data_IF_049321166081
#
_entry.id   IF_049321166081
#
_cell.length_a   1.000
_cell.length_b   1.000
_cell.length_c   1.000
_cell.angle_alpha   90.00
_cell.angle_beta   90.00
_cell.angle_gamma   90.00
#
_symmetry.space_group_name_H-M   'P 1'
#
loop_
_entity.id
_entity.type
_entity.pdbx_description
1 polymer ?
#
# COMPACT_ATOMS: atom_id res chain seq x y z
N UNK A 1 22.28 40.08 -12.39
CA UNK A 1 21.32 38.91 -12.18
C UNK A 1 20.95 38.29 -11.08
N UNK A 2 19.88 38.07 -10.58
CA UNK A 2 20.31 37.33 -8.67
C UNK A 2 19.50 35.60 -9.35
N UNK A 3 20.27 35.11 -8.84
CA UNK A 3 20.30 33.47 -8.87
C UNK A 3 18.81 33.42 -7.93
N UNK A 4 17.94 33.36 -8.14
CA UNK A 4 17.20 32.35 -7.18
C UNK A 4 17.50 31.73 -6.85
N UNK A 5 17.63 31.09 -5.70
CA UNK A 5 18.13 29.44 -4.71
C UNK A 5 16.70 29.04 -4.73
N UNK A 6 16.46 27.94 -5.85
CA UNK A 6 15.28 26.93 -5.42
C UNK A 6 15.81 26.20 -4.31
N UNK A 7 15.20 26.32 -3.43
CA UNK A 7 15.09 25.36 -2.46
C UNK A 7 14.81 24.21 -2.84
N UNK A 8 14.57 22.79 -3.36
CA UNK A 8 13.96 21.90 -2.97
C UNK A 8 12.62 21.83 -2.39
N UNK A 9 11.85 21.90 -3.17
CA UNK A 9 10.27 21.85 -2.06
C UNK A 9 10.48 20.02 -1.34
N UNK A 10 10.37 20.15 -0.35
CA UNK A 10 11.22 18.78 0.74
C UNK A 10 9.20 17.77 0.15
N UNK A 11 9.41 17.09 -0.65
CA UNK A 11 8.73 16.07 -1.21
C UNK A 11 7.88 15.51 -0.05
N UNK A 12 6.57 16.54 0.26
CA UNK A 12 5.84 15.44 1.21
C UNK A 12 5.05 14.13 0.47
N UNK A 13 5.18 13.60 2.04
CA UNK A 13 4.89 11.57 1.24
C UNK A 13 3.25 11.99 1.23
N UNK A 14 2.82 10.61 0.53
CA UNK A 14 1.12 10.57 0.11
C UNK A 14 0.81 10.87 2.12
N UNK A 15 1.48 9.66 2.81
CA UNK A 15 0.61 10.29 3.86
C UNK A 15 1.52 11.26 4.73
N UNK A 16 0.45 12.52 4.52
CA UNK A 16 1.00 13.85 5.14
C UNK A 16 2.23 13.79 6.70
N UNK A 17 2.64 14.85 6.98
CA UNK A 17 3.47 14.74 8.33
C UNK A 17 2.43 14.29 9.66
N UNK A 18 1.01 14.20 9.69
CA UNK A 18 0.74 13.73 10.64
C UNK A 18 0.28 11.94 10.72
N UNK A 19 -0.19 12.12 10.06
CA UNK A 19 -0.84 10.35 8.69
C UNK A 19 0.60 9.49 9.08
N UNK A 20 1.95 10.00 8.76
CA UNK A 20 3.21 9.63 8.39
C UNK A 20 4.03 8.59 9.60
N UNK A 21 3.27 9.44 10.90
CA UNK A 21 4.05 9.15 12.09
C UNK A 21 3.15 8.44 13.00
N UNK A 22 2.21 7.98 12.46
CA UNK A 22 1.54 7.02 13.14
C UNK A 22 2.11 5.27 12.35
N UNK A 23 2.04 4.33 13.47
CA UNK A 23 2.33 3.26 12.95
C UNK A 23 0.76 2.19 13.27
N UNK A 24 0.02 2.79 13.65
CA UNK A 24 -1.24 2.05 14.11
C UNK A 24 -2.49 3.41 14.64
N UNK A 25 -3.50 3.47 13.52
CA UNK A 25 -4.29 4.46 13.91
C UNK A 25 -5.99 3.66 13.75
N UNK A 26 -6.48 3.58 14.60
CA UNK A 26 -8.10 3.38 14.12
C UNK A 26 -9.64 4.02 14.53
N UNK A 27 -9.90 4.33 13.58
CA UNK A 27 -11.28 4.89 13.47
C UNK A 27 -12.54 4.63 15.08
N UNK A 28 -12.57 2.88 15.29
CA UNK A 28 -13.28 2.66 16.13
C UNK A 28 -12.64 2.37 17.32
N UNK A 29 -10.76 2.60 17.20
CA UNK A 29 -10.50 2.07 18.13
C UNK A 29 -9.01 1.34 17.93
N UNK A 30 -8.22 1.15 19.05
CA UNK A 30 -7.28 -0.22 18.69
C UNK A 30 -6.88 -0.68 20.02
N UNK A 31 -6.83 -2.16 19.76
CA UNK A 31 -7.08 -3.19 20.65
C UNK A 31 -5.49 -4.04 20.99
N UNK A 32 -4.64 -3.98 21.80
CA UNK A 32 -3.76 -5.33 21.56
C UNK A 32 -4.56 -5.95 22.96
N UNK A 33 -4.30 -7.86 22.72
CA UNK A 33 -4.59 -8.73 23.36
C UNK A 33 -3.97 -9.63 23.97
N UNK A 34 -2.52 -9.39 23.61
CA UNK A 34 -1.20 -9.35 24.26
C UNK A 34 0.05 -8.55 23.55
N UNK A 35 1.43 -9.03 24.00
CA UNK A 35 2.85 -8.89 23.64
C UNK A 35 3.10 -8.28 22.20
N UNK A 36 2.22 -6.70 21.90
CA UNK A 36 2.25 -6.75 20.72
C UNK A 36 3.71 -5.37 20.71
N UNK A 37 4.52 -5.25 19.89
CA UNK A 37 5.29 -4.15 19.43
C UNK A 37 5.11 -3.49 18.60
N UNK A 38 5.03 -1.88 19.00
CA UNK A 38 4.69 -1.15 17.95
C UNK A 38 6.00 0.18 17.71
N UNK A 39 6.64 0.42 17.11
CA UNK A 39 7.38 1.49 16.51
C UNK A 39 7.25 2.38 15.57
N UNK A 40 6.08 3.54 16.31
CA UNK A 40 5.75 4.80 15.96
C UNK A 40 4.35 5.29 17.04
N UNK A 41 3.92 5.76 16.39
CA UNK A 41 2.58 6.59 16.80
C UNK A 41 1.36 5.58 17.13
N UNK A 42 0.40 5.56 17.81
CA UNK A 42 -0.69 4.52 18.37
C UNK A 42 -1.72 5.70 18.70
N UNK A 43 -2.81 5.89 17.87
CA UNK A 43 -4.17 6.45 18.06
C UNK A 43 -5.13 5.48 17.86
N UNK A 44 -6.75 6.27 17.85
CA UNK A 44 -7.82 6.28 17.59
C UNK A 44 -8.84 7.36 17.85
N UNK A 45 -9.18 7.83 16.55
CA UNK A 45 -10.30 8.58 16.10
C UNK A 45 -11.52 8.23 15.24
N UNK A 46 -12.48 9.09 15.84
CA UNK A 46 -13.07 10.19 16.45
C UNK A 46 -13.63 9.18 18.13
N UNK A 47 -13.14 7.40 18.07
CA UNK A 47 -13.75 6.68 19.41
C UNK A 47 -11.94 7.26 19.64
N UNK A 48 -11.91 7.71 21.17
CA UNK A 48 -10.53 7.65 22.03
C UNK A 48 -10.79 6.04 22.66
N UNK A 49 -10.51 5.19 22.53
CA UNK A 49 -10.64 3.77 23.08
C UNK A 49 -9.31 3.14 22.16
N UNK A 50 -8.22 3.47 22.76
CA UNK A 50 -6.79 2.17 23.32
C UNK A 50 -6.78 1.77 24.14
N UNK A 51 -6.80 0.55 23.87
CA UNK A 51 -6.29 -1.23 25.24
C UNK A 51 -5.84 -1.84 24.94
N UNK A 52 -5.26 -2.26 25.93
CA UNK A 52 -4.05 -3.37 25.79
C UNK A 52 -2.95 -2.70 26.28
N UNK A 53 -2.27 -1.93 26.16
CA UNK A 53 -1.25 -1.06 26.67
C UNK A 53 -0.65 -0.58 28.15
N UNK A 54 -0.24 -1.55 29.03
CA UNK A 54 0.37 -2.78 29.14
C UNK A 54 -0.73 -4.23 28.23
N UNK A 55 -0.03 -5.07 28.07
CA UNK A 55 1.14 -5.53 27.67
C UNK A 55 1.92 -5.38 25.79
N UNK A 56 1.34 -4.48 25.41
CA UNK A 56 1.50 -4.13 24.31
C UNK A 56 2.31 -2.38 24.69
N UNK A 57 3.58 -2.89 23.77
CA UNK A 57 4.46 -1.47 24.35
C UNK A 57 4.62 -0.66 22.98
N UNK A 58 5.49 0.05 22.86
CA UNK A 58 5.14 1.57 21.96
C UNK A 58 6.85 1.91 21.97
N UNK A 59 7.51 1.95 20.84
CA UNK A 59 8.82 2.23 20.88
C UNK A 59 8.45 3.64 19.34
N UNK A 60 9.63 4.37 19.58
CA UNK A 60 9.13 5.71 18.64
C UNK A 60 8.44 6.34 18.40
N UNK A 61 7.63 6.06 19.36
CA UNK A 61 6.41 6.94 19.48
C UNK A 61 5.51 6.64 20.18
N UNK A 62 4.79 7.49 20.70
CA UNK A 62 3.46 7.72 21.84
C UNK A 62 2.36 7.23 21.82
N UNK A 63 1.30 7.25 22.69
CA UNK A 63 -0.40 7.05 22.54
C UNK A 63 -0.52 8.76 22.23
N UNK A 64 -1.37 8.81 20.80
CA UNK A 64 -1.63 10.16 20.69
C UNK A 64 -3.12 10.60 20.77
N UNK A 65 -2.91 12.12 21.30
CA UNK A 65 -4.26 12.80 22.01
C UNK A 65 -5.59 12.22 20.50
N UNK A 66 -6.74 12.60 20.83
CA UNK A 66 -7.52 12.08 20.26
C UNK A 66 -7.63 13.33 18.60
N UNK A 67 -7.57 14.27 19.17
CA UNK A 67 -6.94 15.75 18.95
C UNK A 67 -6.15 15.78 17.32
N UNK A 68 -4.94 14.77 17.81
CA UNK A 68 -3.54 14.16 16.77
C UNK A 68 -3.89 13.11 16.07
N UNK A 69 -4.78 12.18 16.41
CA UNK A 69 -5.32 11.09 15.59
C UNK A 69 -6.39 11.29 14.74
N UNK A 70 -7.65 12.34 15.35
CA UNK A 70 -8.20 13.26 13.83
C UNK A 70 -7.60 13.95 12.85
N UNK A 71 -6.80 14.62 13.41
CA UNK A 71 -5.84 15.13 11.73
C UNK A 71 -5.26 14.08 11.24
N UNK A 72 -4.67 12.84 11.73
CA UNK A 72 -4.32 11.44 11.18
C UNK A 72 -5.03 10.92 10.09
N UNK A 73 -6.47 10.96 10.93
CA UNK A 73 -7.34 10.20 10.35
C UNK A 73 -8.07 10.72 8.76
N UNK A 74 -8.01 12.30 9.02
CA UNK A 74 -8.29 13.22 7.47
C UNK A 74 -6.69 12.82 6.59
N UNK A 75 -5.69 12.72 6.90
CA UNK A 75 -4.89 13.10 6.20
C UNK A 75 -4.67 11.37 5.62
N UNK A 76 -4.89 10.28 6.38
CA UNK A 76 -5.50 9.08 5.71
C UNK A 76 -6.45 9.18 4.63
N UNK A 77 -7.70 9.82 5.01
CA UNK A 77 -9.00 9.44 4.22
C UNK A 77 -8.35 10.73 2.87
N UNK A 78 -7.48 11.36 2.54
CA UNK A 78 -7.29 12.43 1.79
C UNK A 78 -6.12 11.16 0.69
N UNK A 79 -4.67 10.66 1.35
CA UNK A 79 -4.02 9.38 0.79
C UNK A 79 -5.17 8.41 0.11
N UNK A 80 -6.07 7.83 1.10
CA UNK A 80 -6.80 6.71 0.89
C UNK A 80 -8.07 6.79 -0.48
N UNK A 81 -8.37 8.41 -0.77
CA UNK A 81 -9.25 8.81 -1.81
C UNK A 81 -8.34 9.21 -3.07
N UNK A 82 -7.38 9.51 -3.11
CA UNK A 82 -6.05 9.56 -4.06
C UNK A 82 -5.67 8.45 -4.79
N UNK A 83 -5.66 7.69 -3.75
CA UNK A 83 -5.02 6.04 -4.65
C UNK A 83 -6.23 5.34 -5.05
N UNK A 84 -7.53 5.46 -5.05
CA UNK A 84 -8.53 5.05 -5.18
C UNK A 84 -9.06 5.30 -6.40
N UNK A 85 -8.78 6.48 -6.78
CA UNK A 85 -8.27 7.03 -8.10
C UNK A 85 -7.01 6.91 -9.17
N UNK A 86 -6.02 6.11 -8.88
CA UNK A 86 -4.99 5.59 -9.94
C UNK A 86 -5.53 4.26 -10.84
N UNK A 87 -5.25 5.10 -12.17
CA UNK A 87 -5.39 4.51 -13.31
C UNK A 87 -4.74 2.77 -12.96
N UNK A 88 -5.35 1.88 -12.89
CA UNK A 88 -4.70 0.26 -13.11
C UNK A 88 -3.83 0.35 -14.16
N UNK A 89 -2.38 -0.44 -13.82
CA UNK A 89 -1.95 -1.26 -14.88
C UNK A 89 -2.04 -2.35 -15.05
N UNK A 90 -2.39 -3.39 -13.83
CA UNK A 90 -2.91 -4.25 -14.33
C UNK A 90 -4.00 -5.14 -13.71
N UNK A 91 -5.26 -5.15 -14.05
CA UNK A 91 -6.00 -6.26 -13.16
C UNK A 91 -6.19 -7.18 -12.83
N UNK A 92 -5.93 -7.79 -11.42
CA UNK A 92 -5.85 -8.91 -10.47
C UNK A 92 -6.85 -9.85 -9.58
N UNK A 93 -8.29 -9.66 -10.33
CA UNK A 93 -9.48 -10.17 -9.93
C UNK A 93 -9.35 -11.50 -10.07
N UNK A 94 -9.31 -12.09 -8.95
CA UNK A 94 -9.71 -13.88 -8.62
C UNK A 94 -8.05 -14.05 -8.67
N UNK A 95 -7.03 -13.85 -8.57
CA UNK A 95 -5.63 -13.99 -8.82
C UNK A 95 -5.16 -13.99 -7.23
N UNK A 96 -4.56 -15.22 -6.68
CA UNK A 96 -3.97 -15.44 -5.31
C UNK A 96 -2.60 -14.46 -5.72
N UNK A 97 -2.21 -13.85 -4.84
CA UNK A 97 -0.80 -13.00 -4.67
C UNK A 97 0.35 -14.12 -4.79
N UNK A 98 0.03 -14.91 -4.36
CA UNK A 98 1.08 -15.62 -3.65
C UNK A 98 1.84 -16.52 -5.09
N UNK A 99 3.22 -16.56 -5.16
CA UNK A 99 4.07 -16.91 -6.25
C UNK A 99 3.97 -15.93 -7.34
N UNK A 100 3.63 -14.87 -6.90
CA UNK A 100 4.03 -13.99 -7.79
C UNK A 100 5.00 -13.08 -7.62
N UNK A 101 5.95 -12.61 -8.96
CA UNK A 101 6.78 -11.35 -8.68
C UNK A 101 5.98 -10.43 -9.66
N UNK A 102 5.33 -9.46 -8.92
CA UNK A 102 5.23 -7.96 -9.31
C UNK A 102 6.39 -6.83 -9.71
N UNK A 103 6.05 -5.96 -10.53
CA UNK A 103 6.95 -4.49 -10.60
C UNK A 103 5.68 -3.30 -10.47
N UNK A 104 6.75 -2.13 -9.82
CA UNK A 104 6.44 -1.25 -9.62
C UNK A 104 4.79 -1.01 -10.79
N UNK A 105 3.33 -0.77 -10.51
CA UNK A 105 2.55 -0.29 -10.83
C UNK A 105 1.60 -0.35 -9.95
N UNK A 106 -0.04 -0.35 -10.28
CA UNK A 106 -1.35 -0.03 -9.95
C UNK A 106 -1.91 -1.44 -10.47
N UNK A 107 -2.52 -2.34 -9.23
CA UNK A 107 -2.79 -3.91 -9.29
C UNK A 107 -4.26 -3.43 -8.85
N UNK A 108 -5.21 -3.82 -9.83
CA UNK A 108 -6.65 -3.48 -9.68
C UNK A 108 -7.08 -5.19 -9.25
N UNK A 109 -7.74 -5.14 -7.71
CA UNK A 109 -9.02 -6.16 -7.40
C UNK A 109 -10.12 -5.22 -7.31
N UNK A 110 -11.47 -5.79 -8.36
CA UNK A 110 -12.83 -5.95 -8.66
C UNK A 110 -13.54 -6.06 -6.90
N UNK A 111 -12.76 -7.14 -6.37
CA UNK A 111 -13.47 -8.29 -5.21
C UNK A 111 -12.40 -7.78 -3.96
N UNK A 112 -12.08 -8.95 -3.54
CA UNK A 112 -11.32 -9.66 -2.33
C UNK A 112 -10.00 -9.88 -3.61
N UNK A 113 -8.51 -9.94 -2.46
CA UNK A 113 -7.62 -9.88 -2.67
C UNK A 113 -6.81 -11.64 -1.91
N UNK A 114 -6.19 -12.27 -2.25
CA UNK A 114 -5.83 -13.22 -1.06
C UNK A 114 -4.09 -13.30 -1.87
N UNK A 115 -3.58 -13.29 -0.70
CA UNK A 115 -2.43 -14.01 -0.61
C UNK A 115 -2.13 -15.27 0.17
N UNK A 116 -1.52 -16.28 -0.59
CA UNK A 116 -1.04 -17.61 -0.18
C UNK A 116 0.01 -17.55 -0.24
N UNK A 117 1.24 -17.76 0.53
CA UNK A 117 2.59 -18.01 0.45
C UNK A 117 3.20 -16.25 -0.14
N UNK A 118 3.89 -16.68 -1.20
CA UNK A 118 5.38 -15.35 -0.74
C UNK A 118 4.53 -14.96 -2.07
N UNK A 119 4.45 -13.00 -1.68
CA UNK A 119 4.64 -12.43 -2.93
C UNK A 119 5.82 -11.70 -3.09
N UNK A 120 6.50 -11.53 -3.99
CA UNK A 120 7.84 -10.83 -4.82
C UNK A 120 7.87 -9.88 -5.30
N UNK A 121 7.90 -8.45 -4.78
CA UNK A 121 7.96 -6.85 -5.17
C UNK A 121 8.93 -6.37 -6.25
N UNK A 122 9.55 -6.24 -7.00
CA UNK A 122 10.69 -6.26 -7.13
C UNK A 122 11.09 -4.84 -8.17
N UNK A 123 10.98 -3.69 -7.43
CA UNK A 123 12.17 -2.62 -7.73
C UNK A 123 12.56 -2.29 -8.75
N UNK A 124 13.12 -3.05 -9.29
CA UNK A 124 14.44 -3.18 -10.46
C UNK A 124 15.58 -2.50 -10.02
N UNK A 125 15.85 -2.22 -9.37
CA UNK A 125 16.79 -1.21 -8.45
C UNK A 125 16.26 0.60 -9.26
N UNK A 126 15.09 0.39 -9.29
CA UNK A 126 14.71 2.27 -9.84
C UNK A 126 13.96 2.73 -8.49
N UNK A 127 14.91 3.48 -7.80
CA UNK A 127 13.90 4.68 -6.90
C UNK A 127 12.61 5.33 -6.65
N UNK A 128 12.05 5.40 -5.61
CA UNK A 128 11.20 6.19 -5.78
C UNK A 128 9.88 5.55 -6.47
N UNK A 129 9.93 3.88 -6.62
CA UNK A 129 9.14 2.71 -7.15
C UNK A 129 7.86 2.53 -6.49
N UNK A 130 6.38 2.45 -7.28
CA UNK A 130 5.54 2.61 -6.70
C UNK A 130 4.62 1.10 -6.56
N UNK A 131 4.57 0.37 -5.73
CA UNK A 131 3.57 -0.74 -5.87
C UNK A 131 1.99 -0.47 -4.83
N UNK A 132 0.88 -0.10 -6.00
CA UNK A 132 -0.24 0.04 -5.21
C UNK A 132 -0.95 -0.76 -5.65
N UNK A 133 -1.91 -1.31 -4.75
CA UNK A 133 -3.31 -2.66 -4.79
C UNK A 133 -4.12 -2.15 -4.17
N UNK A 134 -5.21 -1.86 -5.51
CA UNK A 134 -6.25 -1.21 -4.62
C UNK A 134 -7.59 -2.48 -4.79
N UNK A 135 -7.97 -2.76 -3.81
CA UNK A 135 -8.89 -3.98 -3.53
C UNK A 135 -9.75 -3.39 -2.97
N UNK A 136 -11.14 -3.77 -3.97
CA UNK A 136 -12.84 -3.60 -3.59
C UNK A 136 -13.32 -3.74 -3.05
N UNK A 137 -12.69 -5.18 -2.12
CA UNK A 137 -13.81 -5.35 -0.67
C UNK A 137 -12.60 -5.81 0.36
N UNK A 138 -11.89 -7.06 0.68
CA UNK A 138 -11.20 -7.71 1.56
C UNK A 138 -9.83 -7.86 1.06
N UNK A 139 -8.87 -7.66 1.66
CA UNK A 139 -7.60 -8.51 2.02
C UNK A 139 -7.26 -9.03 2.97
N UNK A 140 -7.09 -11.06 2.83
CA UNK A 140 -6.36 -11.78 3.47
C UNK A 140 -5.37 -12.47 3.09
N UNK A 141 -4.67 -12.76 4.27
CA UNK A 141 -3.04 -13.05 4.28
C UNK A 141 -3.52 -14.98 4.77
N UNK A 142 -2.94 -15.56 4.25
CA UNK A 142 -2.74 -17.24 4.62
C UNK A 142 -1.88 -17.28 6.14
N UNK A 143 -2.03 -18.21 7.17
CA UNK A 143 -1.01 -18.42 7.75
C UNK A 143 0.34 -18.49 6.76
N UNK A 144 1.43 -17.66 7.69
CA UNK A 144 3.12 -17.51 7.12
C UNK A 144 3.21 -17.08 5.80
N UNK A 145 1.91 -16.14 5.26
CA UNK A 145 2.39 -15.36 3.95
C UNK A 145 3.43 -14.22 4.05
N UNK A 146 4.29 -14.35 3.27
CA UNK A 146 5.18 -12.97 2.71
C UNK A 146 5.01 -12.25 2.03
N UNK A 147 5.17 -10.77 2.29
CA UNK A 147 5.16 -10.02 1.42
C UNK A 147 6.76 -8.63 1.00
N UNK A 148 7.54 -9.41 0.12
CA UNK A 148 8.97 -9.69 0.11
C UNK A 148 9.26 -8.09 -1.06
N UNK A 149 10.26 -7.33 -0.48
CA UNK A 149 10.64 -6.06 -1.55
C UNK A 149 11.60 -6.92 -2.26
N UNK A 150 12.28 -6.81 -3.17
CA UNK A 150 13.96 -6.78 -3.44
C UNK A 150 14.31 -5.76 -4.34
N UNK A 151 15.52 -5.52 -4.65
CA UNK A 151 16.21 -4.55 -5.35
C UNK A 151 15.62 -3.29 -4.97
N UNK A 152 14.57 -2.94 -3.48
CA UNK A 152 14.24 -1.64 -3.82
C UNK A 152 15.04 -0.08 -2.84
N UNK A 153 14.69 0.69 -2.95
CA UNK A 153 14.76 1.94 -2.12
C UNK A 153 14.20 2.27 -1.09
N UNK A 154 14.37 3.13 -0.08
CA UNK A 154 13.72 3.56 0.92
C UNK A 154 12.69 4.54 0.49
N UNK A 155 13.35 5.18 -0.49
CA UNK A 155 12.00 5.94 -1.00
C UNK A 155 11.10 5.26 -2.29
N UNK A 156 11.15 4.14 -2.06
CA UNK A 156 9.56 3.50 -2.58
C UNK A 156 8.60 3.43 -1.84
N UNK A 157 7.63 3.11 -2.69
CA UNK A 157 6.03 3.61 -2.10
C UNK A 157 5.52 2.25 -2.52
N UNK A 158 4.80 1.23 -0.96
CA UNK A 158 3.95 0.10 -0.99
C UNK A 158 2.48 0.40 -0.38
N UNK A 159 1.91 0.57 -0.95
CA UNK A 159 0.36 0.90 -0.68
C UNK A 159 -1.12 -0.31 -0.85
N UNK A 160 -1.50 -0.51 0.16
CA UNK A 160 -2.71 -1.56 0.38
C UNK A 160 -3.87 -0.67 0.76
N UNK A 161 -4.64 -0.24 -0.75
CA UNK A 161 -5.78 0.49 -0.28
C UNK A 161 -7.25 -0.10 -0.48
N UNK A 162 -7.76 -0.85 1.02
CA UNK A 162 -8.57 -1.98 1.35
C UNK A 162 -10.18 -1.06 1.01
N UNK A 163 -11.05 -1.65 0.24
CA UNK A 163 -12.21 -1.12 0.44
C UNK A 163 -13.07 -1.36 1.79
N UNK A 164 -12.66 -2.37 2.46
CA UNK A 164 -13.45 -2.87 3.37
C UNK A 164 -12.34 -3.57 4.54
N UNK A 165 -11.88 -4.70 5.07
CA UNK A 165 -11.07 -4.76 5.73
C UNK A 165 -9.83 -5.92 6.04
N UNK A 166 -8.87 -5.82 6.31
CA UNK A 166 -7.75 -6.32 5.93
C UNK A 166 -7.47 -7.52 7.27
N UNK A 167 -7.32 -8.62 7.05
CA UNK A 167 -6.47 -9.50 7.68
C UNK A 167 -5.45 -10.27 7.44
N UNK A 168 -4.53 -10.39 8.15
CA UNK A 168 -2.94 -10.16 8.32
C UNK A 168 -3.30 -11.91 9.25
N UNK A 169 -2.85 -13.15 8.52
CA UNK A 169 -2.71 -14.32 9.02
C UNK A 169 -1.81 -14.91 10.11
N UNK A 170 -1.83 -15.96 11.05
CA UNK A 170 -1.10 -16.17 11.66
C UNK A 170 0.58 -16.29 11.05
N UNK A 171 1.44 -15.64 12.11
CA UNK A 171 3.08 -15.34 11.39
C UNK A 171 3.29 -14.70 10.24
N UNK A 172 1.98 -14.61 9.33
CA UNK A 172 2.56 -12.80 8.34
C UNK A 172 3.57 -12.30 8.73
N UNK A 173 4.24 -12.29 7.54
CA UNK A 173 5.31 -11.26 7.26
C UNK A 173 4.67 -9.95 5.98
N UNK A 174 4.11 -9.26 6.60
CA UNK A 174 3.84 -7.98 5.70
C UNK A 174 4.23 -7.02 5.71
N UNK A 175 4.55 -6.32 4.19
CA UNK A 175 5.07 -4.96 3.96
C UNK A 175 4.71 -3.93 3.32
N UNK A 176 4.42 -2.77 3.51
CA UNK A 176 4.11 -1.27 3.34
C UNK A 176 2.62 -0.50 3.79
N UNK A 177 1.80 -0.52 3.84
CA UNK A 177 1.11 1.35 4.28
C UNK A 177 -0.46 0.09 3.91
N UNK A 178 -1.27 -0.03 4.99
CA UNK A 178 -2.68 -0.28 4.83
C UNK A 178 -3.25 0.84 5.23
N UNK A 179 -4.26 0.93 3.93
CA UNK A 179 -5.09 2.02 4.66
C UNK A 179 -6.81 0.74 4.15
N UNK A 180 -7.45 0.76 5.09
CA UNK A 180 -8.38 0.20 5.48
C UNK A 180 -9.76 0.83 5.26
N UNK A 181 -10.60 0.90 4.80
CA UNK A 181 -12.01 1.73 4.82
C UNK A 181 -12.55 1.27 6.19
N UNK A 182 -12.49 0.25 6.59
CA UNK A 182 -12.88 -0.38 7.70
C UNK A 182 -12.51 -0.98 9.07
N UNK A 183 -11.83 -2.34 9.13
CA UNK A 183 -10.90 -2.72 10.29
C UNK A 183 -9.81 -3.63 9.73
N UNK A 184 -8.94 -3.67 10.40
CA UNK A 184 -7.92 -4.25 10.44
C UNK A 184 -7.36 -5.55 11.37
N UNK A 185 -7.03 -6.79 10.92
CA UNK A 185 -7.13 -7.32 11.84
C UNK A 185 -5.54 -8.35 11.50
N UNK A 186 -4.76 -8.30 12.95
CA UNK A 186 -3.05 -8.97 12.86
C UNK A 186 -3.52 -9.82 14.08
N UNK A 187 -3.45 -11.54 13.53
CA UNK A 187 -3.43 -12.97 14.05
C UNK A 187 -2.37 -12.90 15.05
N UNK A 188 -2.03 -14.14 15.89
CA UNK A 188 -0.61 -14.13 16.63
C UNK A 188 0.50 -14.36 15.71
N UNK A 189 1.52 -13.24 15.86
CA UNK A 189 2.72 -13.52 15.38
C UNK A 189 2.50 -12.27 13.77
N UNK A 190 1.99 -12.11 13.90
CA UNK A 190 1.65 -10.92 12.29
C UNK A 190 2.38 -10.26 12.52
N UNK A 191 3.15 -9.77 11.26
CA UNK A 191 4.00 -8.38 11.44
C UNK A 191 3.42 -7.68 10.14
N UNK A 192 3.90 -6.19 10.05
CA UNK A 192 3.62 -5.23 9.48
C UNK A 192 5.34 -4.67 9.40
N UNK A 193 6.26 -5.01 8.87
CA UNK A 193 7.43 -4.49 8.45
C UNK A 193 7.32 -3.16 7.75
N UNK A 194 7.71 -2.43 7.82
CA UNK A 194 8.17 -1.08 7.13
C UNK A 194 6.30 -0.72 6.70
N UNK A 195 5.97 -0.46 7.17
CA UNK A 195 4.63 0.15 7.06
C UNK A 195 3.69 0.64 8.06
N UNK A 196 2.36 1.11 7.77
CA UNK A 196 1.15 0.84 9.23
C UNK A 196 0.35 -0.04 8.81
N UNK A 197 -1.26 0.65 10.07
CA UNK A 197 -2.37 -0.34 9.84
C UNK A 197 -3.31 0.86 9.97
N UNK A 198 -3.79 1.34 9.13
CA UNK A 198 -4.84 2.64 8.88
C UNK A 198 -6.14 1.99 8.68
N UNK A 199 -6.91 2.25 9.94
CA UNK A 199 -8.30 1.69 9.92
C UNK A 199 -9.73 2.36 10.02
N UNK A 200 -10.19 2.57 9.62
CA UNK A 200 -11.77 2.80 9.72
C UNK A 200 -11.60 4.74 8.72
N UNK A 201 -10.96 4.36 7.74
CA UNK A 201 -10.83 5.49 6.90
C UNK A 201 -12.00 6.74 6.76
N UNK A 202 -13.03 5.64 6.19
CA UNK A 202 -14.26 6.05 5.64
C UNK A 202 -15.51 5.75 6.88
N UNK A 203 -15.26 4.84 7.82
CA UNK A 203 -15.94 3.85 8.46
C UNK A 203 -15.74 3.99 9.73
N UNK A 204 -16.00 5.43 10.95
CA UNK A 204 -15.62 5.87 12.08
C UNK A 204 -15.49 4.73 13.15
N UNK A 205 -16.19 3.53 12.37
CA UNK A 205 -16.29 2.31 13.44
C UNK A 205 -15.21 1.24 13.40
N UNK A 206 -14.59 1.71 12.35
CA UNK A 206 -13.28 0.70 11.80
C UNK A 206 -12.32 0.30 12.77
N UNK A 207 -11.80 -0.40 13.26
CA UNK A 207 -10.64 -0.71 14.61
C UNK A 207 -9.48 -1.49 13.66
N UNK A 208 -8.62 -1.54 14.57
CA UNK A 208 -7.36 -2.24 14.57
C UNK A 208 -7.17 -3.26 15.78
N UNK A 209 -7.65 -4.61 15.87
CA UNK A 209 -7.05 -4.97 16.18
C UNK A 209 -5.90 -6.02 16.34
N UNK A 210 -5.25 -6.61 17.64
CA UNK A 210 -3.84 -6.95 17.59
C UNK A 210 -3.74 -8.18 18.45
N UNK A 211 -3.43 -9.29 18.13
CA UNK A 211 -3.22 -10.70 18.60
C UNK A 211 -1.91 -10.56 19.44
N UNK A 212 -1.55 -11.88 20.21
CA UNK A 212 -0.10 -11.89 20.74
C UNK A 212 1.07 -11.72 19.62
N UNK A 213 2.47 -11.22 20.21
CA UNK A 213 3.24 -11.84 19.51
C UNK A 213 3.38 -10.88 18.29
N UNK A 214 2.53 -9.58 18.23
CA UNK A 214 2.66 -8.85 16.75
C UNK A 214 3.83 -8.07 16.50
N UNK A 215 3.36 -7.54 15.29
CA UNK A 215 5.23 -6.33 15.49
C UNK A 215 4.59 -5.35 14.47
N UNK A 216 4.28 -4.00 14.57
CA UNK A 216 3.63 -3.26 13.56
C UNK A 216 4.77 -2.12 13.97
N UNK A 217 6.05 -1.71 12.15
CA UNK A 217 7.02 -1.27 12.55
C UNK A 217 6.95 0.04 11.38
N UNK A 218 7.22 1.75 11.58
CA UNK A 218 7.62 2.26 10.22
C UNK A 218 8.58 2.13 10.22
N UNK A 219 9.65 2.00 11.23
CA UNK A 219 10.82 1.71 10.79
C UNK A 219 11.50 0.42 11.88
N UNK A 220 12.05 -0.30 10.69
CA UNK A 220 12.49 -2.01 11.25
C UNK A 220 13.92 -1.86 11.75
N UNK A 221 14.61 -0.83 11.48
CA UNK A 221 15.97 -1.09 11.31
C UNK A 221 16.85 -1.52 10.23
N UNK A 222 16.69 -2.19 8.80
CA UNK A 222 16.77 -2.97 8.28
C UNK A 222 16.96 -1.99 6.63
N UNK A 223 17.11 -0.69 6.77
CA UNK A 223 17.17 -0.09 5.91
C UNK A 223 15.80 0.85 5.32
N UNK A 224 14.64 0.42 6.02
CA UNK A 224 13.24 0.86 5.75
C UNK A 224 13.52 2.21 6.36
N UNK A 225 12.94 3.61 5.80
CA UNK A 225 13.01 4.62 6.34
C UNK A 225 11.36 5.24 6.08
N UNK A 226 10.22 5.48 7.08
CA UNK A 226 9.42 6.36 7.05
C UNK A 226 8.41 5.21 6.21
N UNK A 227 8.33 3.89 6.16
CA UNK A 227 7.29 2.74 5.83
C UNK A 227 7.18 2.59 4.57
N UNK A 228 8.25 2.51 3.48
CA UNK A 228 7.58 2.57 2.16
C UNK A 228 6.33 3.45 2.13
N UNK A 229 6.56 4.98 2.13
CA UNK A 229 5.49 5.74 2.16
C UNK A 229 5.70 6.56 1.14
N UNK A 230 6.87 6.55 -0.13
CA UNK A 230 7.82 7.23 -0.86
C UNK A 230 6.84 7.03 -2.07
N UNK A 231 7.12 7.83 -3.40
CA UNK A 231 6.50 7.58 -4.82
C UNK A 231 5.23 8.87 -5.12
N UNK A 232 5.23 9.37 -4.45
CA UNK A 232 4.26 10.72 -4.48
C UNK A 232 4.58 12.02 -4.12
N UNK A 233 4.74 13.07 -4.32
CA UNK A 233 4.67 14.53 -3.88
C UNK A 233 3.23 14.71 -3.45
N UNK A 234 3.02 15.99 -2.42
CA UNK A 234 1.94 16.62 -2.25
C UNK A 234 2.37 17.91 -3.73
N UNK A 235 1.44 18.83 -3.73
CA UNK A 235 1.12 19.59 -5.19
C UNK A 235 0.58 20.86 -4.44
N UNK A 236 1.19 22.50 -4.81
CA UNK A 236 0.78 23.33 -4.59
C UNK A 236 -0.62 23.33 -4.87
N UNK A 237 -1.55 23.92 -4.51
CA UNK A 237 -3.16 23.85 -4.50
C UNK A 237 -4.16 22.99 -4.22
N UNK A 238 -3.04 21.90 -2.86
CA UNK A 238 -3.67 20.16 -3.20
C UNK A 238 -3.62 19.17 -3.71
N UNK A 239 -3.91 17.84 -3.33
CA UNK A 239 -3.33 16.90 -3.84
C UNK A 239 -2.42 16.24 -3.90
N UNK A 240 -1.99 15.09 -4.89
CA UNK A 240 -0.78 14.42 -4.81
C UNK A 240 -0.45 14.28 -6.67
N UNK A 241 1.11 14.15 -6.78
CA UNK A 241 1.46 13.59 -7.82
C UNK A 241 2.16 12.19 -7.90
N UNK A 242 2.32 11.31 -8.29
CA UNK A 242 3.38 10.22 -8.93
C UNK A 242 4.44 11.07 -8.91
N UNK A 243 5.10 10.97 -8.05
CA UNK A 243 6.96 11.38 -8.41
C UNK A 243 7.93 9.50 -8.81
N UNK A 244 7.20 8.63 -8.90
CA UNK A 244 7.45 7.48 -8.77
C UNK A 244 7.25 6.63 -10.15
N UNK A 245 8.68 5.68 -10.14
CA UNK A 245 8.49 5.07 -11.87
C UNK A 245 7.48 3.60 -12.16
N UNK A 246 6.35 3.85 -12.45
CA UNK A 246 4.93 3.02 -13.00
C UNK A 246 6.02 1.93 -14.26
N UNK A 247 6.73 0.97 -14.23
CA UNK A 247 7.09 -0.22 -15.34
C UNK A 247 5.63 0.07 -16.45
N UNK A 248 6.13 0.25 -17.28
CA UNK A 248 4.85 0.35 -18.58
C UNK A 248 4.99 -1.17 -18.69
N UNK A 249 3.56 -1.95 -18.51
CA UNK A 249 4.03 -3.47 -18.49
C UNK A 249 3.86 -3.49 -19.81
N UNK A 250 4.58 -4.37 -20.78
CA UNK A 250 5.13 -4.28 -22.45
C UNK A 250 3.33 -5.38 -22.79
N UNK A 251 2.46 -4.68 -23.42
CA UNK A 251 1.76 -4.93 -23.90
C UNK A 251 1.76 -6.54 -24.32
N UNK A 252 0.94 -7.78 -23.67
CA UNK A 252 1.02 -9.01 -24.05
C UNK A 252 1.09 -9.25 -25.68
N UNK A 253 2.09 -9.91 -26.37
CA UNK A 253 2.45 -9.98 -27.38
C UNK A 253 0.99 -10.39 -28.77
N UNK A 254 -0.10 -10.63 -28.06
CA UNK A 254 -1.06 -10.08 -28.94
C UNK A 254 -1.57 -9.35 -29.68
N UNK A 255 -1.42 -7.85 -29.37
CA UNK A 255 -0.80 -7.03 -30.18
C UNK A 255 -0.32 -6.73 -31.36
N UNK A 256 0.63 -7.29 -31.31
CA UNK A 256 2.20 -7.45 -32.65
C UNK A 256 1.31 -8.71 -32.98
N UNK A 257 0.77 -10.00 -32.77
CA UNK A 257 0.49 -10.49 -33.25
C UNK A 257 -1.03 -10.62 -34.37
N UNK A 258 -1.91 -9.55 -33.49
CA UNK A 258 -3.02 -9.04 -34.18
C UNK A 258 -2.28 -7.89 -35.36
N UNK A 259 -1.21 -7.36 -35.30
CA UNK A 259 -0.55 -6.51 -36.36
C UNK A 259 -0.14 -7.08 -37.35
N UNK A 260 0.76 -8.71 -37.07
CA UNK A 260 1.51 -9.51 -38.02
C UNK A 260 0.08 -10.17 -38.78
N UNK A 261 -1.32 -10.64 -38.14
CA UNK A 261 -2.30 -11.32 -38.45
C UNK A 261 -3.06 -10.36 -39.64
N UNK A 262 -3.12 -8.95 -39.60
CA UNK A 262 -3.62 -8.27 -40.59
C UNK A 262 -2.48 -7.58 -41.06
N UNK A 263 -1.52 -7.60 -41.39
CA UNK A 263 -0.20 -7.36 -42.53
C UNK A 263 -0.74 -8.94 -43.41
N UNK A 264 -0.65 -9.83 -43.00
CA UNK A 264 -0.61 -10.98 -43.53
C UNK A 264 -1.77 -11.27 -44.32
N UNK A 265 -2.97 -10.67 -43.85
CA UNK A 265 -4.04 -10.65 -44.65
C UNK A 265 -4.57 -9.50 -45.76
N UNK A 266 -3.44 -8.31 -45.26
CA UNK A 266 -3.20 -7.36 -46.38
C UNK A 266 -2.79 -7.78 -47.41
N UNK A 267 -1.22 -8.82 -47.28
CA UNK A 267 -0.10 -9.32 -48.41
C UNK A 267 -1.40 -10.57 -49.05
N UNK A 268 -2.51 -11.27 -48.44
CA UNK A 268 -2.85 -12.48 -49.44
C UNK A 268 -4.25 -11.86 -50.31
N UNK A 269 -4.57 -10.39 -49.81
CA UNK A 269 -5.43 -9.95 -50.55
C UNK A 269 -4.86 -8.92 -52.39
N UNK A 270 -3.56 -9.00 -52.10
CA UNK A 270 -3.02 -8.27 -52.87
C UNK A 270 -2.83 -9.11 -54.05
N UNK A 271 -2.37 -10.56 -53.78
CA UNK A 271 -2.30 -11.75 -54.81
C UNK A 271 -3.65 -12.01 -55.37
N UNK A 272 -4.81 -11.73 -55.24
CA UNK A 272 -5.81 -12.06 -56.21
C UNK A 272 -6.25 -11.33 -56.78
N UNK A 273 -5.29 -10.51 -57.55
CA UNK A 273 -5.92 -9.72 -58.94
C UNK A 273 -6.40 -10.25 -59.82
N UNK A 274 -6.84 -9.77 -60.70
CA UNK A 274 -8.18 -9.70 -61.45
C UNK A 274 -7.99 -10.59 -62.60
N UNK A 275 -8.36 -12.33 -62.71
CA UNK A 275 -8.29 -13.07 -63.89
C UNK A 275 -9.22 -12.54 -64.84
N UNK A 276 -8.18 -12.18 -66.39
CA UNK A 276 -8.99 -11.94 -67.20
C UNK A 276 -9.05 -12.43 -67.82
#
# INVERSE_FOLDING_TARGET
MAVACYSPASASLLLSDTASTFAVLGGGGVTSSGATTIDGNVGAAPTNSVTGFPPATITGGALSSTTVSQLAQADALVAYNFLALQLPTQVLTGVDLGGLTLYPGVYKFATSAQLTGVLTLDSQGVSNSVFLFEIGSTLTTASSSVVSLINGDPADGVYWQVGSSATLGDSTLFLGNILANTSITLAPFAQIACGRALAGINATSGAVTMADGNRVAINDGSGCVGGYGGGYESVSGGGFRLIGHLVDVPEPGSLALLALGLAGLGLARRRQGPKV
#
